data_IF_760799750952
#
_entry.id   IF_760799750952
#
_cell.length_a   1.000
_cell.length_b   1.000
_cell.length_c   1.000
_cell.angle_alpha   90.00
_cell.angle_beta   90.00
_cell.angle_gamma   90.00
#
_symmetry.space_group_name_H-M   'P 1'
#
loop_
_entity.id
_entity.type
_entity.pdbx_description
1 polymer ?
#
# COMPACT_ATOMS: atom_id res chain seq x y z
N UNK A 1 40.70 29.90 28.18
CA UNK A 1 40.57 30.23 26.83
C UNK A 1 40.26 28.81 26.28
N UNK A 2 39.38 28.78 25.06
CA UNK A 2 38.74 27.74 24.46
C UNK A 2 39.30 26.05 24.53
N UNK A 3 38.09 25.46 24.57
CA UNK A 3 36.87 25.76 23.31
C UNK A 3 35.65 24.40 23.65
N UNK A 4 34.63 24.26 23.23
CA UNK A 4 33.16 23.93 23.34
C UNK A 4 33.55 22.94 21.62
N UNK A 5 32.73 21.81 22.13
CA UNK A 5 32.12 21.21 21.29
C UNK A 5 33.20 19.68 20.69
N UNK A 6 32.48 18.79 21.23
CA UNK A 6 32.27 17.61 20.60
C UNK A 6 31.38 16.81 21.41
N UNK A 7 30.33 16.82 20.58
CA UNK A 7 29.17 15.88 21.04
C UNK A 7 28.24 15.59 19.52
N UNK A 8 28.75 14.39 19.10
CA UNK A 8 27.63 13.63 18.12
C UNK A 8 26.15 13.52 18.41
N UNK A 9 25.26 13.95 16.64
CA UNK A 9 24.69 12.76 16.85
C UNK A 9 24.22 12.87 15.00
N UNK A 10 23.96 11.93 14.41
CA UNK A 10 23.74 11.47 13.28
C UNK A 10 22.67 12.18 12.85
N UNK A 11 22.09 12.21 11.15
CA UNK A 11 20.97 12.78 10.45
C UNK A 11 19.99 12.13 11.11
N UNK A 12 18.82 12.80 10.73
CA UNK A 12 18.02 12.41 9.70
C UNK A 12 18.19 13.36 8.16
N UNK A 13 18.39 12.65 6.93
CA UNK A 13 18.28 12.95 6.34
C UNK A 13 16.75 13.21 5.83
N UNK A 14 16.17 14.27 5.96
CA UNK A 14 15.19 15.00 5.33
C UNK A 14 15.28 14.89 3.80
N UNK A 15 15.05 13.16 3.66
CA UNK A 15 14.03 12.74 2.40
C UNK A 15 12.92 12.88 2.75
N UNK A 16 12.71 14.99 2.79
CA UNK A 16 11.20 15.23 1.96
C UNK A 16 11.23 14.93 0.93
N UNK A 17 10.53 13.74 0.35
CA UNK A 17 10.43 12.99 -0.70
C UNK A 17 8.80 14.23 -0.86
N UNK A 18 9.40 15.30 -1.35
CA UNK A 18 8.65 16.10 -2.20
C UNK A 18 8.44 15.30 -3.56
N UNK A 19 7.39 14.00 -3.75
CA UNK A 19 7.26 13.95 -4.61
C UNK A 19 6.03 13.25 -4.62
N UNK A 20 5.08 14.11 -4.44
CA UNK A 20 3.47 13.93 -4.77
C UNK A 20 2.72 15.08 -4.54
N UNK A 21 2.84 16.32 -5.47
CA UNK A 21 1.75 17.01 -5.90
C UNK A 21 0.23 16.26 -6.65
N UNK A 22 0.74 15.20 -6.93
CA UNK A 22 -0.57 14.65 -7.95
C UNK A 22 -0.36 13.59 -8.05
N UNK A 23 -0.98 12.50 -7.05
CA UNK A 23 -0.73 11.57 -6.83
C UNK A 23 -2.44 10.76 -7.49
N UNK A 24 -2.93 9.79 -8.31
CA UNK A 24 -3.83 9.31 -9.01
C UNK A 24 -4.66 8.42 -7.88
N UNK A 25 -5.83 9.66 -8.11
CA UNK A 25 -6.77 8.84 -7.36
C UNK A 25 -7.56 7.67 -7.64
N UNK A 26 -7.48 6.45 -6.62
CA UNK A 26 -7.56 5.04 -7.59
C UNK A 26 -8.58 4.12 -6.29
N UNK A 27 -9.15 3.59 -6.74
CA UNK A 27 -10.63 2.57 -6.17
C UNK A 27 -9.76 1.66 -6.25
N UNK A 28 -9.64 0.89 -5.12
CA UNK A 28 -9.54 -0.49 -4.78
C UNK A 28 -10.76 -1.40 -4.43
N UNK A 29 -11.40 -2.31 -5.30
CA UNK A 29 -12.60 -2.97 -4.66
C UNK A 29 -12.29 -4.04 -4.68
N UNK A 30 -13.14 -4.83 -3.64
CA UNK A 30 -13.24 -6.08 -3.15
C UNK A 30 -15.18 -6.32 -3.39
N UNK A 31 -15.34 -7.63 -4.05
CA UNK A 31 -16.56 -7.54 -4.43
C UNK A 31 -16.86 -9.46 -4.49
N UNK A 32 -15.93 -10.05 -3.37
CA UNK A 32 -16.38 -11.54 -3.28
C UNK A 32 -16.77 -12.17 -2.06
N UNK A 33 -17.41 -11.13 -1.06
CA UNK A 33 -18.13 -11.13 0.13
C UNK A 33 -17.03 -11.30 1.49
N UNK A 34 -17.13 -11.80 2.29
CA UNK A 34 -16.76 -11.69 3.67
C UNK A 34 -16.72 -10.70 4.55
N UNK A 35 -16.41 -10.42 5.89
CA UNK A 35 -17.38 -10.19 7.08
C UNK A 35 -16.13 -8.69 7.05
N UNK A 36 -15.12 -8.96 7.06
CA UNK A 36 -13.79 -7.88 7.57
C UNK A 36 -13.17 -8.12 6.16
N UNK A 37 -12.42 -6.68 5.44
CA UNK A 37 -12.01 -6.81 4.24
C UNK A 37 -10.92 -5.63 4.43
N UNK A 38 -9.50 -5.70 4.76
CA UNK A 38 -7.55 -5.04 4.83
C UNK A 38 -7.63 -5.04 3.64
N UNK A 39 -6.71 -4.30 2.91
CA UNK A 39 -5.53 -3.89 1.59
C UNK A 39 -4.37 -3.90 2.39
N UNK A 40 -3.18 -4.65 1.86
CA UNK A 40 -1.70 -3.71 2.31
C UNK A 40 -1.28 -3.63 0.83
N UNK A 41 -0.66 -2.96 0.66
CA UNK A 41 0.31 -2.88 -0.67
C UNK A 41 1.72 -2.32 -1.08
N UNK A 42 2.49 -2.53 -2.10
CA UNK A 42 3.88 -2.02 -2.00
C UNK A 42 4.02 -0.36 -1.83
N UNK A 43 2.82 0.41 -1.60
CA UNK A 43 3.06 1.87 -1.73
C UNK A 43 3.67 1.92 -0.42
N UNK A 44 4.12 1.30 1.03
CA UNK A 44 4.01 2.07 1.93
C UNK A 44 5.17 1.01 2.64
N UNK A 45 5.60 -0.03 1.32
CA UNK A 45 6.10 -1.06 1.83
C UNK A 45 5.77 -2.30 2.63
N UNK A 46 4.60 -1.93 2.46
CA UNK A 46 3.80 -3.58 3.40
C UNK A 46 3.52 -3.11 5.01
N UNK A 47 4.23 -2.01 4.96
CA UNK A 47 3.47 -1.73 6.42
C UNK A 47 1.85 -1.38 7.32
N UNK A 48 1.29 -0.64 6.65
CA UNK A 48 0.05 -0.69 6.81
C UNK A 48 -0.93 -1.94 6.08
N UNK A 49 -1.98 -1.71 6.94
CA UNK A 49 -3.48 -2.65 6.86
C UNK A 49 -4.41 -1.88 7.02
N UNK A 50 -5.10 -1.55 5.87
CA UNK A 50 -6.29 -0.68 5.54
C UNK A 50 -7.64 -1.43 5.35
N UNK A 51 -8.54 -1.14 6.39
CA UNK A 51 -9.81 -1.54 6.51
C UNK A 51 -10.28 -0.56 5.40
N UNK A 52 -11.00 -2.09 4.54
CA UNK A 52 -11.97 -1.17 3.20
C UNK A 52 -13.62 -0.73 3.74
N UNK A 53 -14.13 0.28 3.37
CA UNK A 53 -15.65 0.49 3.55
C UNK A 53 -16.23 0.16 2.81
N UNK A 54 -17.28 -0.99 3.56
CA UNK A 54 -18.49 -1.75 2.96
C UNK A 54 -19.48 -0.84 2.75
N UNK A 55 -20.00 -1.21 1.53
CA UNK A 55 -20.75 -0.43 0.27
C UNK A 55 -21.83 -1.56 -0.35
N UNK A 56 -22.75 -1.96 0.26
CA UNK A 56 -23.92 -3.14 0.22
C UNK A 56 -22.35 -4.48 0.37
N UNK A 57 -22.98 -4.82 -1.08
CA UNK A 57 -22.01 -6.15 -1.39
C UNK A 57 -20.32 -5.84 -1.66
N UNK A 58 -20.32 -4.51 -1.96
CA UNK A 58 -18.75 -4.45 -2.19
C UNK A 58 -18.02 -3.83 -1.01
N UNK A 59 -16.78 -3.71 -0.79
CA UNK A 59 -15.65 -3.24 0.25
C UNK A 59 -14.73 -2.53 -0.79
N UNK A 60 -14.64 -1.69 -0.58
CA UNK A 60 -13.95 -0.11 -1.14
C UNK A 60 -13.12 0.72 -0.50
N UNK A 61 -12.05 0.85 -1.11
CA UNK A 61 -11.14 2.13 -0.43
C UNK A 61 -10.62 3.12 -1.80
N UNK A 62 -10.55 4.50 -1.43
CA UNK A 62 -9.85 5.80 -2.27
C UNK A 62 -8.52 5.72 -1.87
N UNK A 63 -7.34 5.77 -2.38
CA UNK A 63 -6.04 5.95 -2.23
C UNK A 63 -5.88 6.98 -3.29
N UNK A 64 -4.85 7.94 -3.22
CA UNK A 64 -4.40 8.49 -4.14
C UNK A 64 -2.95 8.24 -3.82
N UNK A 65 -2.17 7.77 -5.02
CA UNK A 65 -0.99 7.40 -5.03
C UNK A 65 -0.03 7.71 -6.62
N UNK A 66 1.57 7.66 -6.28
CA UNK A 66 1.83 8.37 -7.45
C UNK A 66 1.93 7.92 -8.60
N UNK A 67 2.23 8.23 -9.70
CA UNK A 67 2.96 7.00 -10.81
C UNK A 67 3.63 6.07 -10.79
N UNK A 68 2.87 5.10 -11.40
CA UNK A 68 4.44 3.90 -10.64
C UNK A 68 3.07 2.04 -10.65
N UNK A 69 3.71 1.45 -11.10
CA UNK A 69 3.38 -0.19 -10.48
C UNK A 69 3.36 -0.69 -9.03
N UNK A 70 2.58 -1.08 -8.48
CA UNK A 70 2.09 -1.73 -7.30
C UNK A 70 1.53 -2.88 -7.15
N UNK A 71 2.13 -4.12 -6.21
CA UNK A 71 1.77 -5.17 -5.57
C UNK A 71 0.83 -4.75 -4.42
N UNK A 72 0.03 -5.63 -4.54
CA UNK A 72 -1.31 -5.61 -3.35
C UNK A 72 -1.82 -6.75 -2.91
N UNK A 73 -2.34 -7.14 -1.58
CA UNK A 73 -3.45 -7.71 -1.42
C UNK A 73 -4.80 -8.03 -0.81
N UNK A 74 -5.61 -8.62 -0.76
CA UNK A 74 -6.79 -8.11 0.20
C UNK A 74 -6.30 -9.33 1.43
N UNK A 75 -6.89 -8.84 2.33
CA UNK A 75 -6.52 -9.64 3.71
C UNK A 75 -8.73 -9.76 4.12
N UNK A 76 -9.21 -11.03 3.60
CA UNK A 76 -10.69 -11.14 3.63
C UNK A 76 -10.75 -12.05 4.55
N UNK A 77 -11.49 -12.01 5.99
CA UNK A 77 -11.25 -12.67 7.20
C UNK A 77 -10.45 -13.31 7.83
N UNK A 78 -9.05 -12.72 7.82
CA UNK A 78 -7.85 -13.24 8.09
C UNK A 78 -6.90 -13.51 6.69
N UNK A 79 -7.47 -14.12 6.02
CA UNK A 79 -6.57 -14.72 4.93
C UNK A 79 -6.46 -14.05 3.64
N UNK A 80 -5.32 -14.12 3.36
CA UNK A 80 -4.86 -13.53 2.22
C UNK A 80 -5.48 -14.03 1.04
N UNK A 81 -6.12 -12.61 0.13
CA UNK A 81 -7.17 -12.73 -1.23
C UNK A 81 -6.33 -12.11 -2.16
N UNK A 82 -6.31 -12.26 -3.32
CA UNK A 82 -6.18 -11.59 -4.53
C UNK A 82 -7.86 -11.56 -5.62
N UNK A 83 -8.06 -10.68 -6.51
CA UNK A 83 -9.02 -10.62 -7.46
C UNK A 83 -8.15 -11.60 -8.82
N UNK A 84 -8.71 -12.53 -8.98
CA UNK A 84 -8.54 -13.31 -10.03
C UNK A 84 -8.68 -12.85 -11.23
N UNK A 85 -9.85 -11.88 -11.82
CA UNK A 85 -10.22 -10.75 -12.54
C UNK A 85 -8.99 -9.84 -13.40
N UNK A 86 -8.07 -9.02 -12.03
CA UNK A 86 -7.56 -8.44 -12.22
C UNK A 86 -6.04 -8.69 -12.67
N UNK A 87 -4.94 -8.15 -13.28
CA UNK A 87 -3.61 -8.43 -13.03
C UNK A 87 -3.12 -8.72 -11.77
N UNK A 88 -2.52 -9.93 -11.97
CA UNK A 88 -1.65 -10.71 -10.68
C UNK A 88 -0.26 -11.11 -11.31
N UNK A 89 0.00 -11.28 -10.15
CA UNK A 89 1.66 -11.76 -9.77
C UNK A 89 1.84 -12.78 -8.97
N UNK A 90 2.95 -13.95 -8.67
CA UNK A 90 3.22 -14.54 -7.80
C UNK A 90 5.48 -14.50 -7.87
N UNK A 91 5.08 -14.48 -6.14
CA UNK A 91 6.52 -14.74 -6.28
C UNK A 91 7.27 -16.42 -6.11
N UNK A 92 8.83 -16.40 -5.81
CA UNK A 92 8.86 -17.94 -6.21
C UNK A 92 8.45 -18.50 -5.15
N UNK A 93 8.24 -17.88 -3.78
CA UNK A 93 7.80 -18.84 -2.79
C UNK A 93 6.00 -18.94 -2.43
N UNK A 94 5.83 -18.53 -3.72
CA UNK A 94 4.02 -18.60 -4.37
C UNK A 94 3.09 -17.94 -3.43
N UNK A 95 3.75 -16.59 -3.06
CA UNK A 95 2.44 -15.54 -2.59
C UNK A 95 2.07 -14.75 -3.57
N UNK A 96 0.90 -14.67 -3.71
CA UNK A 96 0.50 -13.79 -4.81
C UNK A 96 -0.40 -12.65 -4.53
N UNK A 97 -0.24 -11.77 -5.79
CA UNK A 97 -0.57 -10.29 -5.70
C UNK A 97 -1.43 -9.75 -6.57
N UNK A 98 -2.22 -8.75 -6.62
CA UNK A 98 -2.85 -7.88 -7.47
C UNK A 98 -1.68 -6.88 -7.97
N UNK A 99 -1.81 -6.76 -9.39
CA UNK A 99 -1.04 -5.69 -9.92
C UNK A 99 -1.63 -4.25 -10.06
N UNK A 100 -1.26 -3.51 -9.55
CA UNK A 100 -1.83 -1.94 -10.09
C UNK A 100 -1.01 -1.35 -10.39
N UNK A 101 -1.09 -0.68 -11.95
CA UNK A 101 -0.64 -0.06 -13.07
C UNK A 101 -1.23 0.89 -13.29
N UNK A 102 -0.21 2.21 -12.46
CA UNK A 102 -0.70 3.92 -12.79
C UNK A 102 -0.16 4.84 -13.71
N UNK A 103 -0.80 5.12 -14.31
CA UNK A 103 -0.10 5.80 -15.71
C UNK A 103 -0.60 6.88 -16.32
#
# INVERSE_FOLDING_TARGET
MHNLSHAWMQSPTEYENTFSEKGIPTMITWNHGGKEVAVEGSWDNWRTKQPLQRSGKDFTIMKVLPTGVYQYRFIVDGQWRYVPDLPWAHDDVGNVYNILDLQ
#
